data_IF_143340022006
#
_entry.id   IF_143340022006
#
_cell.length_a   1.000
_cell.length_b   1.000
_cell.length_c   1.000
_cell.angle_alpha   90.00
_cell.angle_beta   90.00
_cell.angle_gamma   90.00
#
_symmetry.space_group_name_H-M   'P 1'
#
loop_
_entity.id
_entity.type
_entity.pdbx_description
1 polymer ?
#
# COMPACT_ATOMS: atom_id res chain seq x y z
N UNK A 1 -21.78 7.06 -11.25
CA UNK A 1 -22.69 7.03 -9.93
C UNK A 1 -21.26 6.03 -9.31
N UNK A 2 -20.84 6.44 -8.32
CA UNK A 2 -20.33 5.54 -7.32
C UNK A 2 -20.52 4.21 -7.18
N UNK A 3 -19.84 3.26 -6.99
CA UNK A 3 -21.00 1.94 -6.53
C UNK A 3 -21.01 1.83 -4.86
N UNK A 4 -22.16 0.84 -4.63
CA UNK A 4 -22.41 0.93 -3.48
C UNK A 4 -20.97 0.54 -2.66
N UNK A 5 -20.55 -0.44 -2.54
CA UNK A 5 -19.36 -0.98 -2.20
C UNK A 5 -18.02 -1.25 -3.14
N UNK A 6 -17.15 -0.50 -2.73
CA UNK A 6 -16.07 -0.12 -3.53
C UNK A 6 -14.39 -1.07 -2.70
N UNK A 7 -14.74 -2.06 -1.88
CA UNK A 7 -13.57 -2.79 -1.34
C UNK A 7 -13.07 -3.85 -1.89
N UNK A 8 -13.82 -4.09 -3.41
CA UNK A 8 -13.58 -5.68 -3.78
C UNK A 8 -12.90 -4.46 -5.50
N UNK A 9 -12.78 -3.04 -5.37
CA UNK A 9 -12.25 -2.75 -6.80
C UNK A 9 -11.26 -2.13 -6.18
N UNK A 10 -10.18 -2.52 -7.36
CA UNK A 10 -8.81 -2.08 -7.45
C UNK A 10 -8.37 -0.16 -7.72
N UNK A 11 -9.61 0.43 -8.18
CA UNK A 11 -9.52 1.53 -8.85
C UNK A 11 -10.60 2.15 -8.16
N UNK A 12 -10.47 3.73 -7.20
CA UNK A 12 -11.35 4.68 -7.45
C UNK A 12 -12.21 5.72 -8.46
N UNK A 13 -11.36 5.73 -9.46
CA UNK A 13 -11.92 6.61 -10.49
C UNK A 13 -10.39 6.31 -11.71
N UNK A 14 -10.33 7.08 -12.55
CA UNK A 14 -8.73 6.18 -13.82
C UNK A 14 -7.46 6.05 -13.52
N UNK A 15 -7.23 7.22 -12.18
CA UNK A 15 -5.96 7.23 -11.43
C UNK A 15 -5.54 6.47 -10.30
N UNK A 16 -6.27 6.71 -9.59
CA UNK A 16 -6.40 6.84 -8.15
C UNK A 16 -7.41 5.50 -7.37
N UNK A 17 -5.98 4.79 -6.76
CA UNK A 17 -6.63 3.50 -6.14
C UNK A 17 -7.57 3.14 -4.88
N UNK A 18 -8.48 2.49 -4.40
CA UNK A 18 -9.50 2.60 -3.72
C UNK A 18 -8.55 2.38 -2.53
N UNK A 19 -8.99 2.55 -1.14
CA UNK A 19 -8.55 2.61 0.08
C UNK A 19 -7.95 1.44 0.36
N UNK A 20 -8.76 -0.06 0.37
CA UNK A 20 -8.76 -1.01 0.02
C UNK A 20 -7.04 -1.19 -0.26
N UNK A 21 -6.92 -0.93 -1.65
CA UNK A 21 -5.51 -1.04 -2.04
C UNK A 21 -4.80 0.44 -1.47
N UNK A 22 -4.86 0.95 -1.26
CA UNK A 22 -4.09 2.13 -0.28
C UNK A 22 -3.16 1.28 0.71
N UNK A 23 -4.32 0.47 1.78
CA UNK A 23 -3.95 -0.46 2.64
C UNK A 23 -3.16 -1.24 2.42
N UNK A 24 -2.93 -1.98 1.20
CA UNK A 24 -1.93 -3.09 0.88
C UNK A 24 -0.79 -2.51 0.51
N UNK A 25 -0.55 -0.96 -0.21
CA UNK A 25 0.25 -0.19 -0.51
C UNK A 25 1.02 -0.11 0.73
N UNK A 26 0.30 0.96 1.86
CA UNK A 26 0.90 1.10 3.09
C UNK A 26 1.65 0.12 3.80
N UNK A 27 1.00 -1.30 3.75
CA UNK A 27 1.53 -2.73 4.28
C UNK A 27 2.85 -3.13 3.90
N UNK A 28 2.78 -3.27 2.45
CA UNK A 28 4.06 -3.30 1.89
C UNK A 28 5.13 -2.58 1.59
N UNK A 29 5.00 -0.84 1.95
CA UNK A 29 5.75 0.16 2.19
C UNK A 29 6.47 0.02 3.38
N UNK A 30 6.01 -0.61 4.62
CA UNK A 30 6.61 -0.59 5.79
C UNK A 30 6.98 -1.67 5.94
N UNK A 31 6.45 -3.39 5.77
CA UNK A 31 7.11 -4.66 5.79
C UNK A 31 7.42 -5.08 4.69
N UNK A 32 7.23 -4.70 3.57
CA UNK A 32 7.30 -5.60 2.35
C UNK A 32 7.12 -7.21 2.22
N UNK A 33 5.65 -6.91 2.94
CA UNK A 33 5.52 -8.72 2.91
C UNK A 33 4.88 -9.46 1.54
N UNK A 34 4.40 -8.62 0.93
CA UNK A 34 3.53 -9.39 -0.67
C UNK A 34 4.43 -8.89 -1.61
N UNK A 35 5.53 -8.00 -1.41
CA UNK A 35 6.03 -7.42 -3.25
C UNK A 35 7.37 -6.59 -2.10
N UNK A 36 8.38 -6.56 -3.00
CA UNK A 36 9.63 -5.52 -2.25
C UNK A 36 9.72 -3.89 -2.86
N UNK A 37 8.48 -3.36 -2.49
CA UNK A 37 8.08 -1.96 -2.88
C UNK A 37 9.29 -1.22 -2.66
N UNK A 38 9.94 -1.42 -1.69
CA UNK A 38 11.03 -0.19 -1.24
C UNK A 38 12.14 -0.45 -1.96
N UNK A 39 12.99 0.01 -1.81
CA UNK A 39 14.47 -0.11 -2.20
C UNK A 39 15.40 1.03 -1.50
N UNK A 40 16.35 0.63 -0.92
CA UNK A 40 16.87 -0.92 -0.30
C UNK A 40 16.16 -1.80 0.68
N UNK A 41 15.96 -0.77 1.47
CA UNK A 41 15.02 -1.78 2.29
C UNK A 41 14.06 -1.18 2.80
N UNK A 42 13.37 -2.08 3.74
CA UNK A 42 11.55 -1.44 4.15
C UNK A 42 11.80 -0.24 4.94
N UNK A 43 10.47 0.29 5.51
CA UNK A 43 10.85 1.80 6.01
C UNK A 43 10.65 1.02 7.75
N UNK A 44 10.35 -0.38 7.99
CA UNK A 44 10.11 -0.76 9.01
C UNK A 44 12.30 -0.87 9.69
N UNK A 45 12.49 -1.77 8.72
CA UNK A 45 13.93 -2.02 8.49
C UNK A 45 14.96 -0.68 8.80
N UNK A 46 14.44 0.69 8.11
CA UNK A 46 15.09 1.92 8.19
C UNK A 46 14.93 2.37 9.84
N UNK A 47 13.76 2.42 10.14
CA UNK A 47 13.30 3.14 11.72
C UNK A 47 14.70 1.84 12.35
N UNK A 48 14.77 0.89 11.88
CA UNK A 48 15.68 0.08 13.25
C UNK A 48 17.20 0.91 13.15
N UNK A 49 17.87 0.75 11.59
CA UNK A 49 19.04 1.05 11.29
C UNK A 49 19.43 2.62 12.44
N UNK A 50 18.54 3.29 12.45
CA UNK A 50 18.62 4.67 13.23
C UNK A 50 19.09 4.67 14.52
N UNK A 51 18.58 3.35 15.65
CA UNK A 51 18.64 2.99 16.65
C UNK A 51 20.19 2.62 16.85
#
# INVERSE_FOLDING_TARGET
>A
MACSDVSNNVWWNEFHPTDAVNQILAENMWFGEYTKMCYPVNLHEMVKLKQ
#
